data_IF_844067407416
#
_entry.id   IF_844067407416
#
_cell.length_a   1.000
_cell.length_b   1.000
_cell.length_c   1.000
_cell.angle_alpha   90.00
_cell.angle_beta   90.00
_cell.angle_gamma   90.00
#
_symmetry.space_group_name_H-M   'P 1'
#
loop_
_entity.id
_entity.type
_entity.pdbx_description
1 polymer ?
#
# COMPACT_ATOMS: atom_id res chain seq x y z
N UNK A 1 15.21 -32.48 -12.59
CA UNK A 1 13.74 -32.37 -13.40
C UNK A 1 13.87 -30.46 -13.69
N UNK A 2 14.71 -29.88 -15.00
CA UNK A 2 14.52 -28.68 -15.10
C UNK A 2 13.12 -28.30 -15.85
N UNK A 3 12.35 -27.91 -14.87
CA UNK A 3 10.82 -27.49 -15.40
C UNK A 3 11.11 -26.35 -16.94
N UNK A 4 10.61 -26.57 -17.75
CA UNK A 4 11.00 -25.53 -19.25
C UNK A 4 10.25 -24.24 -18.74
N UNK A 5 11.29 -23.40 -18.68
CA UNK A 5 10.74 -22.03 -18.60
C UNK A 5 9.15 -21.29 -18.54
N UNK A 6 8.38 -22.02 -19.47
CA UNK A 6 7.10 -21.12 -20.38
C UNK A 6 5.87 -22.05 -19.49
N UNK A 7 6.44 -22.76 -18.43
CA UNK A 7 4.77 -23.01 -17.62
C UNK A 7 4.42 -22.83 -16.26
N UNK A 8 3.64 -21.62 -16.02
CA UNK A 8 4.21 -21.55 -14.37
C UNK A 8 3.17 -22.92 -13.76
N UNK A 9 3.84 -22.60 -12.67
CA UNK A 9 3.09 -23.88 -11.66
C UNK A 9 1.86 -23.49 -11.38
N UNK A 10 1.38 -24.28 -10.01
CA UNK A 10 0.07 -23.92 -9.36
C UNK A 10 0.02 -22.83 -9.03
N UNK A 11 -1.33 -22.05 -9.33
CA UNK A 11 -1.84 -20.74 -8.58
C UNK A 11 -1.75 -20.52 -7.52
N UNK A 12 -1.16 -19.39 -6.94
CA UNK A 12 -1.10 -19.02 -5.33
C UNK A 12 -2.24 -18.37 -4.81
N UNK A 13 -2.37 -17.43 -5.88
CA UNK A 13 -2.82 -16.12 -5.73
C UNK A 13 -3.33 -15.23 -6.95
N UNK A 14 -4.50 -14.76 -7.26
CA UNK A 14 -5.67 -14.08 -8.09
C UNK A 14 -6.02 -12.45 -7.88
N UNK A 15 -4.74 -11.17 -8.33
CA UNK A 15 -5.52 -10.19 -8.05
C UNK A 15 -6.02 -9.39 -9.20
N UNK A 16 -6.44 -8.10 -9.14
CA UNK A 16 -6.83 -7.24 -10.14
C UNK A 16 -5.93 -7.37 -11.52
N UNK A 17 -5.13 -7.52 -11.31
CA UNK A 17 -3.99 -6.96 -12.40
C UNK A 17 -3.05 -8.09 -12.84
N UNK A 18 -2.94 -9.07 -11.87
CA UNK A 18 -1.92 -9.93 -11.76
C UNK A 18 -2.35 -11.45 -11.22
N UNK A 19 -1.70 -12.68 -11.49
CA UNK A 19 -1.64 -13.75 -11.29
C UNK A 19 -0.42 -14.11 -10.74
N UNK A 20 -0.14 -15.20 -9.43
CA UNK A 20 0.79 -15.19 -8.82
C UNK A 20 0.92 -16.88 -8.90
N UNK A 21 1.68 -17.64 -9.62
CA UNK A 21 2.31 -18.97 -9.81
C UNK A 21 3.31 -19.26 -8.61
N UNK A 22 3.05 -20.45 -7.95
CA UNK A 22 4.52 -21.12 -7.46
C UNK A 22 5.53 -21.66 -8.79
N UNK A 23 6.54 -21.21 -8.54
CA UNK A 23 7.69 -21.75 -9.81
C UNK A 23 8.71 -22.42 -8.94
N UNK A 24 8.84 -22.39 -7.83
CA UNK A 24 9.50 -23.57 -6.84
C UNK A 24 10.72 -22.66 -6.30
N UNK A 25 11.60 -23.46 -5.74
CA UNK A 25 12.57 -22.94 -5.30
C UNK A 25 12.48 -21.41 -4.26
N UNK A 26 11.33 -21.59 -3.83
CA UNK A 26 11.23 -20.48 -2.77
C UNK A 26 11.02 -18.66 -3.66
N UNK A 27 10.40 -19.05 -5.13
CA UNK A 27 10.09 -18.58 -6.10
C UNK A 27 8.50 -18.09 -6.64
N UNK A 28 8.01 -17.08 -7.00
CA UNK A 28 6.94 -17.01 -7.45
C UNK A 28 6.90 -16.15 -8.98
N UNK A 29 6.00 -16.71 -9.93
CA UNK A 29 5.61 -15.88 -11.00
C UNK A 29 4.87 -15.42 -10.89
N UNK A 30 4.43 -13.45 -10.85
CA UNK A 30 3.55 -12.70 -10.79
C UNK A 30 3.87 -12.14 -12.22
N UNK A 31 2.19 -12.78 -12.72
CA UNK A 31 2.20 -12.54 -14.50
C UNK A 31 0.78 -11.68 -14.62
N UNK A 32 1.48 -10.39 -14.92
CA UNK A 32 0.59 -9.70 -15.39
C UNK A 32 -0.58 -9.67 -16.28
N UNK A 33 -2.02 -9.54 -16.52
CA UNK A 33 -3.05 -10.01 -16.90
C UNK A 33 -3.23 -9.16 -18.90
N UNK A 34 -2.23 -7.79 -18.60
CA UNK A 34 -2.33 -6.97 -20.29
C UNK A 34 -0.84 -5.97 -19.34
N UNK A 35 -0.81 -5.63 -20.86
CA UNK A 35 0.46 -4.81 -21.01
C UNK A 35 0.28 -3.72 -20.48
N UNK A 36 1.47 -3.62 -19.11
CA UNK A 36 1.12 -2.64 -18.29
C UNK A 36 2.86 -1.87 -18.03
N UNK A 37 2.94 -1.10 -18.31
CA UNK A 37 3.71 0.10 -18.70
C UNK A 37 5.01 0.06 -17.30
N UNK A 38 3.54 0.57 -16.24
CA UNK A 38 3.79 0.51 -14.97
C UNK A 38 4.83 -1.41 -14.12
N UNK A 39 5.14 -1.79 -14.81
CA UNK A 39 6.02 -3.48 -14.41
C UNK A 39 7.19 -3.10 -14.17
N UNK A 40 7.67 -2.14 -15.28
CA UNK A 40 9.18 -1.93 -15.16
C UNK A 40 9.07 -0.87 -14.30
N UNK A 41 8.53 -0.28 -14.13
CA UNK A 41 8.42 0.73 -13.16
C UNK A 41 8.53 0.45 -11.85
N UNK A 42 7.36 -0.84 -11.26
CA UNK A 42 7.28 -1.45 -9.78
C UNK A 42 8.51 -2.23 -9.76
N UNK A 43 9.03 -2.52 -10.54
CA UNK A 43 10.02 -3.69 -10.39
C UNK A 43 11.46 -3.23 -9.67
N UNK A 44 11.69 -2.10 -10.61
CA UNK A 44 12.52 -0.65 -10.17
C UNK A 44 12.76 -0.27 -8.89
N UNK A 45 11.30 -0.15 -8.18
CA UNK A 45 10.97 0.06 -7.48
C UNK A 45 11.34 -0.70 -6.19
N UNK A 46 10.61 -1.81 -6.41
CA UNK A 46 11.15 -3.16 -5.46
C UNK A 46 12.31 -3.50 -5.35
N UNK A 47 13.43 -3.92 -6.34
CA UNK A 47 14.34 -3.46 -6.47
C UNK A 47 14.82 -2.42 -5.35
N UNK A 48 15.24 -1.12 -5.83
CA UNK A 48 15.44 -0.28 -4.77
C UNK A 48 15.09 -0.47 -3.20
N UNK A 49 14.12 -0.71 -3.11
CA UNK A 49 13.21 -0.41 -1.17
C UNK A 49 14.05 -1.96 -1.12
N UNK A 50 14.44 -3.03 -1.75
CA UNK A 50 14.83 -4.16 -1.32
C UNK A 50 16.27 -3.86 -1.00
N UNK A 51 17.21 -3.17 -1.42
CA UNK A 51 18.84 -2.75 -1.55
C UNK A 51 18.80 -1.50 -0.45
N UNK A 52 17.22 -0.74 0.02
CA UNK A 52 17.42 0.00 1.16
C UNK A 52 16.91 -0.90 2.69
N UNK A 53 16.42 -1.90 2.19
CA UNK A 53 16.30 -3.11 3.75
C UNK A 53 17.78 -3.68 3.50
N UNK A 54 18.08 -4.43 2.63
CA UNK A 54 19.47 -4.78 2.96
C UNK A 54 20.45 -4.30 3.79
N UNK A 55 20.46 -2.62 3.17
CA UNK A 55 21.25 -1.74 3.96
C UNK A 55 20.70 -1.32 5.60
N UNK A 56 19.64 -1.82 5.83
CA UNK A 56 19.32 -1.72 7.31
C UNK A 56 18.14 -0.51 7.27
N UNK A 57 17.95 -0.06 6.23
CA UNK A 57 16.59 0.99 6.53
C UNK A 57 15.51 0.69 5.17
N UNK A 58 14.62 1.32 6.07
CA UNK A 58 12.90 1.04 5.05
C UNK A 58 12.54 -0.37 6.23
N UNK A 59 11.25 -1.23 4.74
CA UNK A 59 10.94 -2.62 4.81
C UNK A 59 11.44 -3.37 4.37
N UNK A 60 11.10 -4.57 4.75
CA UNK A 60 11.35 -6.18 4.01
C UNK A 60 9.99 -6.18 2.90
N UNK A 61 10.87 -6.17 1.61
CA UNK A 61 9.78 -6.24 0.21
C UNK A 61 10.65 -7.25 -0.37
N UNK A 62 9.72 -8.11 -1.63
CA UNK A 62 10.25 -9.36 -1.87
C UNK A 62 11.60 -8.96 -2.89
N UNK A 63 12.46 -10.03 -2.50
CA UNK A 63 13.57 -9.90 -3.71
C UNK A 63 13.11 -9.85 -5.37
N UNK A 64 13.48 -8.93 -5.67
CA UNK A 64 13.21 -9.13 -7.28
C UNK A 64 14.13 -10.04 -8.15
N UNK A 65 14.43 -11.23 -8.79
CA UNK A 65 15.49 -11.99 -9.50
C UNK A 65 15.24 -11.73 -10.44
N UNK A 66 14.23 -11.42 -11.56
CA UNK A 66 14.26 -11.32 -12.87
C UNK A 66 13.03 -10.71 -13.18
N UNK A 67 13.31 -9.85 -14.43
CA UNK A 67 12.15 -9.44 -15.07
C UNK A 67 11.93 -9.81 -16.31
N UNK A 68 10.96 -10.42 -17.39
CA UNK A 68 10.82 -11.18 -17.96
C UNK A 68 9.86 -10.68 -19.18
N UNK A 69 10.28 -10.38 -20.28
CA UNK A 69 9.65 -9.57 -21.32
C UNK A 69 8.23 -10.80 -21.36
N UNK A 70 7.10 -10.90 -21.36
CA UNK A 70 6.36 -11.58 -21.41
C UNK A 70 5.68 -11.54 -23.31
N UNK A 71 5.62 -12.34 -24.06
CA UNK A 71 4.96 -12.63 -25.09
C UNK A 71 3.70 -11.74 -25.15
N UNK A 72 3.26 -11.40 -26.30
CA UNK A 72 1.67 -10.74 -26.13
C UNK A 72 0.68 -10.63 -25.25
N UNK A 73 1.42 -11.50 -24.35
CA UNK A 73 0.44 -11.48 -22.86
C UNK A 73 1.03 -10.24 -21.82
N UNK A 74 1.83 -9.23 -21.51
CA UNK A 74 2.46 -8.84 -20.27
C UNK A 74 3.45 -9.05 -20.47
N UNK A 75 4.21 -8.90 -19.12
CA UNK A 75 5.09 -9.10 -18.32
C UNK A 75 5.30 -9.88 -17.15
N UNK A 76 6.36 -10.09 -16.71
CA UNK A 76 5.92 -11.41 -15.52
C UNK A 76 7.48 -10.89 -15.00
N UNK A 77 7.17 -11.10 -13.42
CA UNK A 77 8.15 -10.60 -12.29
C UNK A 77 8.28 -12.21 -11.86
N UNK A 78 9.56 -12.21 -11.55
CA UNK A 78 9.99 -13.29 -10.85
C UNK A 78 10.64 -13.06 -9.46
N UNK A 79 9.94 -13.40 -8.15
CA UNK A 79 10.36 -12.44 -7.39
C UNK A 79 10.13 -13.83 -6.00
N UNK A 80 10.92 -13.63 -4.61
CA UNK A 80 10.56 -14.03 -3.70
C UNK A 80 9.37 -14.55 -3.50
N UNK A 81 9.35 -15.79 -2.93
CA UNK A 81 7.71 -15.79 -2.54
C UNK A 81 7.91 -15.83 -0.76
N UNK A 82 6.66 -15.48 -0.46
CA UNK A 82 6.83 -14.77 1.00
C UNK A 82 5.64 -15.46 1.79
N UNK A 83 6.42 -16.64 2.94
CA UNK A 83 5.59 -17.79 3.11
C UNK A 83 5.06 -16.91 4.53
N UNK A 84 3.82 -16.73 4.60
CA UNK A 84 3.05 -15.66 5.70
C UNK A 84 1.10 -15.50 5.02
N UNK A 85 0.80 -14.89 6.05
CA UNK A 85 -0.66 -15.09 5.51
C UNK A 85 -0.56 -13.22 5.87
N UNK A 86 -1.82 -12.67 4.80
CA UNK A 86 -1.88 -11.26 4.85
C UNK A 86 -2.15 -10.71 6.76
N UNK A 87 -2.17 -9.07 6.47
CA UNK A 87 -2.51 -8.94 8.56
C UNK A 87 -3.94 -8.46 8.06
N UNK A 88 -4.59 -9.10 7.20
CA UNK A 88 -6.21 -8.81 7.42
C UNK A 88 -6.35 -10.27 7.60
N UNK A 89 -6.24 -11.04 6.87
CA UNK A 89 -6.28 -12.54 7.24
C UNK A 89 -5.95 -12.91 9.10
N UNK A 90 -4.91 -12.41 9.35
CA UNK A 90 -4.37 -12.86 11.00
C UNK A 90 -5.02 -11.37 11.63
N UNK A 91 -6.17 -10.86 11.29
CA UNK A 91 -7.15 -10.15 12.26
C UNK A 91 -7.98 -10.65 11.95
N UNK A 92 -8.92 -11.30 11.11
CA UNK A 92 -10.02 -11.91 10.99
C UNK A 92 -9.69 -13.32 12.00
N UNK A 93 -8.69 -14.15 11.77
CA UNK A 93 -8.17 -15.37 12.86
C UNK A 93 -8.30 -15.12 14.32
N UNK A 94 -7.53 -13.76 14.85
CA UNK A 94 -7.27 -13.07 15.89
C UNK A 94 -7.22 -11.62 16.04
N UNK A 95 -8.67 -11.16 16.39
CA UNK A 95 -9.31 -9.78 16.26
C UNK A 95 -8.83 -9.14 17.21
N UNK A 96 -8.19 -9.65 18.72
CA UNK A 96 -7.91 -8.82 19.83
C UNK A 96 -6.71 -8.49 19.27
N UNK A 97 -5.80 -8.88 18.11
CA UNK A 97 -4.63 -7.97 17.48
C UNK A 97 -5.21 -7.00 16.84
N UNK A 98 -6.47 -6.31 16.99
CA UNK A 98 -6.40 -5.37 16.16
C UNK A 98 -6.18 -3.91 16.80
N UNK A 99 -5.86 -3.16 18.04
CA UNK A 99 -4.57 -2.49 18.02
C UNK A 99 -3.32 -2.44 17.71
N UNK A 100 -3.25 -3.70 18.24
CA UNK A 100 -1.57 -3.74 17.72
C UNK A 100 -1.36 -4.14 16.44
N UNK A 101 -2.12 -4.28 15.25
CA UNK A 101 -2.21 -4.63 14.23
C UNK A 101 -2.17 -2.75 13.25
N UNK A 102 -2.89 -2.07 14.21
CA UNK A 102 -2.97 -1.08 13.71
C UNK A 102 -1.16 -0.30 13.79
N UNK A 103 -1.18 0.13 15.12
CA UNK A 103 0.56 0.25 15.69
C UNK A 103 1.51 -0.42 14.48
N UNK A 104 1.69 -1.82 14.32
CA UNK A 104 2.39 -2.26 13.28
C UNK A 104 2.03 -1.26 12.09
N UNK A 105 1.16 -1.35 11.39
CA UNK A 105 0.74 -1.24 9.95
C UNK A 105 1.28 0.72 9.80
N UNK A 106 1.29 1.24 11.18
CA UNK A 106 2.00 2.47 11.22
C UNK A 106 3.08 3.13 10.89
N UNK A 107 4.08 1.72 12.13
CA UNK A 107 4.74 1.51 12.21
C UNK A 107 6.05 1.43 10.88
N UNK A 108 5.46 0.07 9.78
CA UNK A 108 5.89 -0.11 8.63
C UNK A 108 5.63 1.14 7.99
N UNK A 109 4.97 1.64 7.76
CA UNK A 109 4.52 2.66 6.78
C UNK A 109 5.69 3.92 7.35
N UNK A 110 5.77 4.17 8.48
CA UNK A 110 6.92 5.28 8.89
C UNK A 110 8.55 4.71 8.01
N UNK A 111 8.45 3.10 8.40
CA UNK A 111 9.77 3.09 7.76
C UNK A 111 9.85 2.73 6.24
N UNK A 112 8.36 2.20 5.60
CA UNK A 112 8.82 2.96 4.29
C UNK A 112 9.07 4.81 3.87
N UNK A 113 8.20 5.74 4.57
CA UNK A 113 8.69 7.19 4.66
C UNK A 113 9.64 7.23 5.48
N UNK A 114 10.37 6.79 5.44
CA UNK A 114 11.85 7.34 6.06
C UNK A 114 12.97 7.30 5.19
N UNK A 115 12.74 6.37 4.14
CA UNK A 115 13.34 6.21 2.92
C UNK A 115 13.10 7.28 1.96
N UNK A 116 14.22 8.09 1.74
CA UNK A 116 14.58 9.38 0.37
C UNK A 116 14.18 8.93 -0.80
N UNK A 117 12.92 9.00 -1.18
CA UNK A 117 12.63 8.69 -2.77
C UNK A 117 13.83 9.57 -3.50
N UNK A 118 14.24 8.78 -4.32
CA UNK A 118 15.39 8.58 -5.60
C UNK A 118 14.14 9.78 -6.24
N UNK A 119 15.62 10.34 -7.73
CA UNK A 119 15.22 11.25 -8.16
C UNK A 119 14.15 11.12 -9.38
N UNK A 120 13.93 9.67 -9.52
CA UNK A 120 13.67 9.04 -11.20
C UNK A 120 12.39 8.70 -10.66
N UNK A 121 12.10 8.55 -9.19
CA UNK A 121 10.22 8.06 -8.73
C UNK A 121 9.66 9.21 -8.86
N UNK A 122 8.35 8.87 -9.67
CA UNK A 122 7.48 9.83 -9.67
C UNK A 122 6.32 10.58 -9.01
N UNK A 123 6.26 11.35 -8.99
CA UNK A 123 5.42 12.61 -8.03
C UNK A 123 4.09 12.33 -8.29
N UNK A 124 2.96 11.97 -7.01
CA UNK A 124 1.25 11.98 -8.00
C UNK A 124 1.08 13.63 -7.91
N UNK A 125 0.64 13.54 -8.81
CA UNK A 125 0.12 15.14 -9.47
C UNK A 125 -1.02 15.62 -8.23
N UNK A 126 -1.66 14.68 -7.00
CA UNK A 126 -2.89 15.47 -6.22
C UNK A 126 -1.76 15.54 -5.44
N UNK A 127 -0.73 15.12 -5.03
CA UNK A 127 0.01 15.66 -3.90
C UNK A 127 1.07 16.99 -4.06
N UNK A 128 0.39 16.96 -5.15
CA UNK A 128 1.09 19.01 -5.73
C UNK A 128 1.42 19.55 -4.89
N UNK A 129 2.56 19.48 -5.17
CA UNK A 129 3.71 20.50 -4.15
C UNK A 129 5.10 20.21 -5.69
N UNK A 130 5.85 21.15 -5.91
CA UNK A 130 7.48 21.06 -6.24
C UNK A 130 8.11 19.36 -5.84
N UNK A 131 8.26 18.97 -6.86
CA UNK A 131 9.28 17.67 -5.95
C UNK A 131 10.34 18.46 -5.02
N UNK A 132 10.41 17.76 -3.60
CA UNK A 132 11.61 18.81 -2.64
C UNK A 132 12.62 17.40 -2.85
N UNK A 133 13.90 18.12 -2.45
CA UNK A 133 14.79 17.42 -1.97
C UNK A 133 14.71 16.20 -1.56
N UNK A 134 14.04 16.03 0.05
CA UNK A 134 13.84 15.44 0.78
C UNK A 134 12.24 14.45 0.72
N UNK A 135 11.56 14.29 -0.30
CA UNK A 135 10.58 13.28 -0.84
C UNK A 135 10.38 11.94 -0.36
N UNK A 136 10.01 11.89 0.87
CA UNK A 136 10.16 10.19 1.20
C UNK A 136 9.18 9.51 -0.07
N UNK A 137 9.93 8.15 0.00
CA UNK A 137 8.68 7.09 -0.73
C UNK A 137 7.30 6.59 -0.23
N UNK A 138 6.53 6.77 -0.66
CA UNK A 138 5.33 6.30 -0.87
C UNK A 138 4.59 5.10 -1.51
N UNK A 139 3.78 4.61 -0.31
CA UNK A 139 3.44 3.47 -0.94
C UNK A 139 1.95 3.68 -1.82
N UNK A 140 1.25 4.41 -1.46
CA UNK A 140 -0.06 4.71 -2.08
C UNK A 140 -1.14 3.96 -2.10
N UNK A 141 -0.99 2.42 -1.31
CA UNK A 141 -1.87 1.89 -1.33
C UNK A 141 -1.43 0.93 0.21
N UNK A 142 -1.00 1.09 1.12
CA UNK A 142 -0.63 0.38 1.84
C UNK A 142 -1.76 0.18 3.15
N UNK A 143 -2.20 -0.97 3.21
CA UNK A 143 -3.67 -1.32 3.94
C UNK A 143 -3.19 -3.20 4.37
N UNK A 144 -3.84 -3.27 5.32
CA UNK A 144 -3.90 -4.99 5.95
C UNK A 144 -3.59 -5.87 4.62
N UNK A 145 -3.80 -5.93 3.67
CA UNK A 145 -3.65 -6.58 2.83
C UNK A 145 -2.43 -6.50 1.64
N UNK A 146 -2.11 -5.46 1.96
CA UNK A 146 -0.28 -4.95 1.29
C UNK A 146 0.57 -5.49 2.37
N UNK A 147 0.13 -5.80 3.96
CA UNK A 147 1.43 -6.71 4.52
C UNK A 147 1.17 -7.97 4.58
N UNK A 148 2.27 -8.83 4.64
CA UNK A 148 2.41 -10.15 4.99
C UNK A 148 3.16 -10.35 6.23
N UNK A 149 2.23 -10.87 6.86
CA UNK A 149 2.70 -11.26 8.48
C UNK A 149 3.34 -12.36 8.20
N UNK A 150 4.92 -12.47 8.49
CA UNK A 150 5.72 -13.85 8.38
C UNK A 150 6.72 -14.08 9.87
N UNK A 151 7.75 -15.15 9.90
CA UNK A 151 8.16 -15.69 10.94
C UNK A 151 8.78 -14.60 11.60
N UNK A 152 9.48 -14.06 10.65
CA UNK A 152 10.67 -12.91 10.38
C UNK A 152 10.31 -11.69 10.68
N UNK A 153 8.67 -11.24 10.60
CA UNK A 153 8.40 -9.62 10.42
C UNK A 153 7.22 -9.82 9.01
N UNK A 154 7.08 -8.71 9.48
CA UNK A 154 6.25 -7.71 8.49
C UNK A 154 7.12 -7.16 7.05
N UNK A 155 6.37 -8.51 5.56
CA UNK A 155 6.87 -7.96 4.48
C UNK A 155 5.84 -7.04 3.72
N UNK A 156 5.98 -5.69 3.11
CA UNK A 156 5.45 -5.23 2.59
C UNK A 156 5.17 -5.34 1.01
N UNK A 157 4.25 -5.64 0.28
CA UNK A 157 4.00 -6.00 -0.88
C UNK A 157 3.15 -5.30 -1.89
N UNK A 158 2.73 -5.34 -2.80
CA UNK A 158 2.17 -4.81 -4.30
C UNK A 158 2.96 -2.96 -4.48
N UNK A 159 3.60 -2.52 -4.51
CA UNK A 159 4.15 -1.55 -5.32
C UNK A 159 3.37 -0.70 -6.24
N UNK A 160 3.05 -1.38 -6.75
CA UNK A 160 2.62 -0.74 -8.15
C UNK A 160 2.35 0.78 -7.97
N UNK A 161 1.52 1.74 -7.39
CA UNK A 161 1.51 3.02 -6.74
C UNK A 161 2.29 3.46 -6.04
N UNK A 162 3.56 3.08 -5.93
CA UNK A 162 4.33 3.37 -5.24
C UNK A 162 4.99 5.04 -5.83
N UNK A 163 5.52 6.12 -4.98
CA UNK A 163 5.51 7.33 -5.56
C UNK A 163 6.24 7.94 -4.89
N UNK A 164 7.14 9.46 -5.06
CA UNK A 164 7.97 10.23 -4.19
C UNK A 164 7.03 11.43 -4.01
N UNK A 165 6.93 11.98 -2.56
CA UNK A 165 6.24 12.82 -2.02
C UNK A 165 6.35 13.23 -0.46
N UNK A 166 5.11 13.73 0.12
CA UNK A 166 5.01 14.26 1.53
C UNK A 166 4.71 12.89 2.16
N UNK A 167 5.68 12.04 3.41
CA UNK A 167 5.16 11.33 4.32
C UNK A 167 3.47 11.25 4.98
N UNK A 168 3.11 12.20 5.16
CA UNK A 168 1.78 12.58 5.62
C UNK A 168 0.72 12.30 4.75
N UNK A 169 1.30 12.36 3.58
CA UNK A 169 0.19 12.41 2.21
C UNK A 169 -0.38 10.62 2.11
N UNK A 170 0.59 9.73 2.46
CA UNK A 170 0.65 8.57 2.18
C UNK A 170 0.07 7.91 3.79
N UNK A 171 0.14 8.55 4.60
CA UNK A 171 -0.44 8.26 5.82
C UNK A 171 -1.78 8.45 5.83
N UNK A 172 -2.24 9.67 4.80
CA UNK A 172 -3.79 10.33 5.27
C UNK A 172 -4.76 9.55 4.22
N UNK A 173 -3.59 8.89 3.01
CA UNK A 173 -4.15 8.12 2.02
C UNK A 173 -4.75 6.69 2.57
N UNK A 174 -4.14 5.99 3.22
CA UNK A 174 -3.84 4.70 3.80
C UNK A 174 -5.02 5.32 5.25
N UNK A 175 -5.29 5.78 5.67
CA UNK A 175 -6.13 6.21 6.66
C UNK A 175 -7.60 6.56 6.22
N UNK A 176 -7.30 6.97 4.68
CA UNK A 176 -9.18 6.79 3.90
C UNK A 176 -9.09 5.74 3.48
N UNK A 177 -8.55 4.84 3.14
CA UNK A 177 -8.78 3.72 2.49
C UNK A 177 -9.42 2.66 3.70
N UNK A 178 -8.53 2.74 4.78
CA UNK A 178 -9.06 2.00 5.90
C UNK A 178 -10.29 2.47 6.24
N UNK A 179 -10.50 4.05 6.49
CA UNK A 179 -11.78 4.15 7.08
C UNK A 179 -12.99 4.42 5.72
N UNK A 180 -12.70 4.17 5.08
CA UNK A 180 -14.23 3.90 3.68
C UNK A 180 -14.11 2.65 2.88
N UNK A 181 -13.37 1.59 3.42
CA UNK A 181 -13.21 0.22 2.57
C UNK A 181 -14.83 -0.23 3.47
N UNK A 182 -15.14 -0.91 2.03
CA UNK A 182 -17.02 -1.54 2.43
C UNK A 182 -16.37 -2.88 3.19
N UNK A 183 -17.42 -2.65 3.92
CA UNK A 183 -17.82 -4.22 4.68
C UNK A 183 -18.88 -4.43 5.50
N UNK A 184 -19.42 -5.71 5.39
CA UNK A 184 -20.62 -5.41 5.41
C UNK A 184 -20.64 -5.88 7.30
N UNK A 185 -22.15 -6.08 7.70
CA UNK A 185 -22.41 -5.77 9.34
C UNK A 185 -21.64 -4.93 10.35
N UNK A 186 -22.44 -4.86 10.90
CA UNK A 186 -22.02 -3.57 12.07
C UNK A 186 -20.73 -4.04 13.01
N UNK A 187 -20.35 -5.01 13.11
CA UNK A 187 -19.26 -5.77 13.90
C UNK A 187 -17.92 -4.86 13.18
N UNK A 188 -18.02 -5.67 11.94
CA UNK A 188 -16.76 -5.07 11.30
C UNK A 188 -16.76 -3.90 10.48
N UNK A 189 -17.88 -3.23 10.76
CA UNK A 189 -17.80 -1.51 10.15
C UNK A 189 -17.27 -0.71 11.56
N UNK A 190 -17.43 -1.39 12.79
CA UNK A 190 -16.84 -0.64 14.03
C UNK A 190 -15.40 -1.22 14.19
N UNK A 191 -15.29 -2.23 13.66
CA UNK A 191 -13.53 -3.00 14.35
C UNK A 191 -12.90 -2.09 12.60
N UNK A 192 -13.47 -1.38 11.89
CA UNK A 192 -12.58 -0.95 10.81
C UNK A 192 -12.59 0.67 11.31
N UNK A 193 -13.82 0.87 11.81
CA UNK A 193 -13.31 2.13 12.51
C UNK A 193 -12.22 2.92 13.44
N UNK A 194 -12.13 1.66 14.72
CA UNK A 194 -11.51 1.28 15.25
C UNK A 194 -10.08 1.14 14.96
N UNK A 195 -9.66 0.19 13.88
CA UNK A 195 -8.66 0.01 13.28
C UNK A 195 -7.61 1.58 13.00
N UNK A 196 -8.40 2.22 12.03
CA UNK A 196 -8.56 3.96 11.41
C UNK A 196 -7.99 4.33 12.46
N UNK A 197 -8.79 4.31 13.54
CA UNK A 197 -8.80 5.55 14.52
C UNK A 197 -7.59 5.22 15.21
N UNK A 198 -6.42 3.69 15.77
CA UNK A 198 -5.72 3.16 16.56
C UNK A 198 -4.18 3.46 15.51
N UNK A 199 -4.76 3.41 14.04
CA UNK A 199 -3.53 3.48 13.22
C UNK A 199 -3.63 5.03 13.17
N UNK A 200 -4.22 6.21 12.89
CA UNK A 200 -4.43 7.32 12.60
C UNK A 200 -3.49 7.72 14.06
N UNK A 201 -3.56 7.17 15.51
CA UNK A 201 -3.07 7.74 16.63
C UNK A 201 -1.80 7.74 16.77
N UNK A 202 -1.49 6.29 16.40
CA UNK A 202 -0.22 5.78 16.10
C UNK A 202 1.07 6.16 15.11
N UNK A 203 0.49 6.61 14.25
CA UNK A 203 1.00 7.26 12.99
C UNK A 203 1.07 8.53 13.22
N UNK A 204 0.24 9.28 13.96
CA UNK A 204 0.72 10.90 13.80
C UNK A 204 -0.73 11.64 13.43
N UNK A 205 -1.88 11.98 14.45
CA UNK A 205 -2.76 12.46 14.07
C UNK A 205 -2.96 13.53 13.04
N UNK A 206 -2.19 14.75 13.88
CA UNK A 206 -2.07 16.09 13.03
C UNK A 206 -1.40 15.73 11.79
N UNK A 207 -0.38 15.37 11.41
CA UNK A 207 0.34 14.79 10.01
C UNK A 207 -0.62 14.39 8.85
N UNK A 208 -1.93 13.13 9.71
CA UNK A 208 -2.97 13.21 8.29
C UNK A 208 -3.54 13.53 8.50
N UNK A 209 -4.39 14.65 9.25
CA UNK A 209 -5.11 16.02 9.28
C UNK A 209 -4.66 16.49 8.26
N UNK A 210 -3.79 17.15 8.07
CA UNK A 210 -2.89 18.07 6.99
C UNK A 210 -3.30 17.28 5.89
N UNK A 211 -3.18 16.31 5.58
CA UNK A 211 -3.33 15.96 4.12
C UNK A 211 -4.80 15.15 3.77
N UNK A 212 -5.85 14.67 4.71
CA UNK A 212 -6.84 14.24 4.81
C UNK A 212 -7.62 14.65 3.55
N UNK A 213 -7.96 16.01 3.24
CA UNK A 213 -8.43 16.70 2.25
C UNK A 213 -7.91 15.67 1.21
N UNK A 214 -6.39 15.84 0.58
CA UNK A 214 -6.11 15.79 -0.45
C UNK A 214 -6.02 14.10 -0.99
N UNK A 215 -5.86 13.40 0.32
CA UNK A 215 -6.11 11.93 -0.03
C UNK A 215 -7.78 11.40 -0.44
N UNK A 216 -8.34 12.61 0.26
CA UNK A 216 -9.82 11.97 -0.08
C UNK A 216 -10.11 12.56 -1.20
N UNK A 217 -9.16 13.50 -2.17
CA UNK A 217 -9.45 13.78 -3.48
C UNK A 217 -8.78 12.71 -4.37
N UNK A 218 -7.63 12.39 -4.23
CA UNK A 218 -6.60 11.60 -4.32
C UNK A 218 -7.79 10.16 -4.93
N UNK A 219 -8.27 9.41 -3.57
CA UNK A 219 -8.91 8.33 -3.77
C UNK A 219 -10.62 8.56 -4.81
N UNK A 220 -11.19 9.38 -4.65
CA UNK A 220 -12.51 10.24 -5.70
C UNK A 220 -11.60 10.46 -6.75
N UNK A 221 -10.47 10.82 -7.09
CA UNK A 221 -10.19 10.37 -8.65
C UNK A 221 -9.76 8.73 -9.34
N UNK A 222 -9.53 8.22 -8.34
CA UNK A 222 -9.18 6.71 -8.93
C UNK A 222 -10.85 5.94 -9.53
N UNK A 223 -10.67 5.58 -10.74
CA UNK A 223 -11.74 5.23 -11.55
C UNK A 223 -12.10 4.17 -11.34
N UNK A 224 -11.33 2.98 -10.47
CA UNK A 224 -11.63 2.32 -9.88
C UNK A 224 -12.36 1.99 -8.16
N UNK A 225 -12.76 2.89 -7.79
CA UNK A 225 -13.65 3.14 -6.75
C UNK A 225 -15.23 2.52 -6.75
N UNK A 226 -15.26 1.75 -6.36
CA UNK A 226 -16.64 1.32 -5.83
C UNK A 226 -17.81 2.48 -5.95
N UNK A 227 -18.82 2.76 -5.91
CA UNK A 227 -20.00 3.31 -5.90
C UNK A 227 -20.39 3.76 -4.29
N UNK A 228 -20.04 2.61 -3.56
CA UNK A 228 -20.39 2.48 -1.94
C UNK A 228 -18.94 3.28 -1.57
N UNK A 229 -17.79 3.06 -1.24
CA UNK A 229 -16.54 3.49 -1.27
C UNK A 229 -16.17 5.06 -1.56
N UNK A 230 -17.19 5.06 -2.73
CA UNK A 230 -17.04 6.65 -3.19
C UNK A 230 -17.83 7.86 -2.21
N UNK A 231 -18.92 6.89 -2.37
CA UNK A 231 -20.04 7.79 -1.17
C UNK A 231 -19.16 7.60 0.27
N UNK A 232 -18.60 6.66 0.94
CA UNK A 232 -18.35 6.71 2.13
C UNK A 232 -16.76 7.69 2.05
N UNK A 233 -16.02 7.76 1.13
CA UNK A 233 -14.76 9.01 1.16
C UNK A 233 -15.34 10.90 0.87
N UNK A 234 -16.41 10.33 0.04
CA UNK A 234 -16.59 11.67 -0.16
C UNK A 234 -18.04 12.31 1.11
N UNK A 235 -18.59 11.29 1.66
CA UNK A 235 -18.68 11.36 3.46
C UNK A 235 -17.61 12.16 4.38
N UNK A 236 -16.89 11.56 4.64
CA UNK A 236 -15.39 11.36 5.29
C UNK A 236 -14.77 13.20 4.75
N UNK A 237 -14.78 13.23 3.38
CA UNK A 237 -14.60 14.52 2.98
C UNK A 237 -15.22 15.43 3.15
N UNK A 238 -16.14 15.96 3.49
CA UNK A 238 -17.27 16.32 4.02
C UNK A 238 -16.81 16.72 5.53
N UNK A 239 -16.78 15.94 6.20
CA UNK A 239 -16.41 16.04 7.62
C UNK A 239 -14.96 16.32 7.80
N UNK A 240 -14.10 16.24 7.09
CA UNK A 240 -12.53 16.83 6.96
C UNK A 240 -12.75 18.48 7.08
N UNK A 241 -13.24 18.62 5.87
CA UNK A 241 -13.67 20.10 5.59
C UNK A 241 -14.45 21.30 6.75
N UNK A 242 -15.09 20.61 7.54
CA UNK A 242 -15.97 21.33 8.77
C UNK A 242 -15.36 21.33 9.41
N UNK A 243 -14.15 20.57 9.98
CA UNK A 243 -13.25 20.74 10.96
C UNK A 243 -12.46 21.70 10.73
N UNK A 244 -11.79 22.12 9.78
CA UNK A 244 -10.62 23.31 9.06
C UNK A 244 -11.42 24.08 9.17
N UNK A 245 -12.47 24.44 9.01
CA UNK A 245 -13.52 25.34 9.22
C UNK A 245 -13.56 25.93 10.50
N UNK A 246 -14.42 24.95 11.84
CA UNK A 246 -13.95 25.62 12.74
C UNK A 246 -12.92 26.05 13.78
N UNK A 247 -11.74 25.37 13.06
CA UNK A 247 -10.48 26.07 13.77
C UNK A 247 -9.76 27.31 13.46
N UNK A 248 -10.55 27.92 12.29
CA UNK A 248 -9.94 29.49 11.87
C UNK A 248 -10.81 30.21 12.58
N UNK A 249 -11.79 30.08 13.68
CA UNK A 249 -12.34 31.54 14.34
C UNK A 249 -11.68 32.15 14.73
N UNK A 250 -11.33 33.32 14.44
CA UNK A 250 -10.80 33.99 15.79
C UNK A 250 -11.31 34.14 17.08
N UNK A 251 -10.03 33.80 17.57
CA UNK A 251 -10.80 34.46 19.36
C UNK A 251 -10.92 36.04 19.14
N UNK A 252 -12.32 36.62 19.15
CA UNK A 252 -12.21 38.20 19.40
C UNK A 252 -12.01 38.39 20.65
#
# INVERSE_FOLDING_TARGET
MTLSDDTPGPLLASGRAADVFDIGGGKVLRRYRALHDGVTYETRVMRFMFEQFRAGRGVHVPEVFDLRPADDSGRDIVMERIDGVTMLNDLEQRPWKLFSHASLLARVQRQVNDVVAPEWMVTPTTAAATKRRDDSVLHLDLHPMNVMMTAAGPVVIDWTNASGGPAGFDAALTFVEIRTFEVSGLSNQLGLRLFAAAFKRARGSGEIDAFAAAACDHRLADARITPGERANVGALRKQVRVRKSGRTRPQN
#
